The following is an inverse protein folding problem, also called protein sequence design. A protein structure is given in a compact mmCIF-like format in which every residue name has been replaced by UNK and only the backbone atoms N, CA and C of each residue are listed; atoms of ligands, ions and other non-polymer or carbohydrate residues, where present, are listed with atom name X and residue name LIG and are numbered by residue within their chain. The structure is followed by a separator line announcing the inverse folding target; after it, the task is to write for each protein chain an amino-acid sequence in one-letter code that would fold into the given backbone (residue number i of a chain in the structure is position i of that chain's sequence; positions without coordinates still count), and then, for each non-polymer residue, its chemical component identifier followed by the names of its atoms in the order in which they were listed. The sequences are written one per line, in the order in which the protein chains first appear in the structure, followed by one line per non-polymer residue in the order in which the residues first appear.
data_IF_326771346157
#
_entry.id   IF_326771346157
#
_cell.length_a   1.000
_cell.length_b   1.000
_cell.length_c   1.000
_cell.angle_alpha   90.00
_cell.angle_beta   90.00
_cell.angle_gamma   90.00
#
_symmetry.space_group_name_H-M   'P 1'
#
loop_
_entity.id
_entity.type
_entity.pdbx_description
1 polymer ?
#
# COMPACT_ATOMS: atom_id res chain seq x y z
N UNK A 1 -10.89 19.61 -18.01
CA UNK A 1 -9.75 18.58 -18.87
C UNK A 1 -8.72 18.40 -17.91
N UNK A 2 -8.52 17.89 -16.83
CA UNK A 2 -7.43 17.94 -15.89
C UNK A 2 -6.42 16.72 -16.49
N UNK A 3 -5.35 17.36 -16.75
CA UNK A 3 -3.87 16.72 -17.44
C UNK A 3 -3.58 16.24 -16.24
N UNK A 4 -3.29 14.83 -15.89
CA UNK A 4 -2.41 13.91 -14.96
C UNK A 4 -1.05 13.70 -15.24
N UNK A 5 -0.18 15.06 -14.49
CA UNK A 5 0.99 14.70 -15.12
C UNK A 5 1.85 13.12 -14.44
N UNK A 6 1.64 12.64 -15.40
CA UNK A 6 2.54 11.47 -15.61
C UNK A 6 3.78 11.61 -15.14
N UNK A 7 4.61 12.38 -14.39
CA UNK A 7 6.41 12.11 -14.03
C UNK A 7 6.94 10.92 -14.68
N UNK A 8 7.36 11.30 -15.49
CA UNK A 8 8.49 10.55 -16.04
C UNK A 8 9.55 10.26 -15.57
N UNK A 9 9.82 8.72 -14.75
CA UNK A 9 11.44 8.67 -14.56
C UNK A 9 12.09 8.67 -15.52
N UNK A 10 13.72 9.54 -15.14
CA UNK A 10 14.64 9.27 -16.16
C UNK A 10 15.12 7.65 -15.69
N UNK A 11 16.05 7.03 -16.87
CA UNK A 11 16.78 5.71 -16.62
C UNK A 11 17.55 5.68 -15.64
N UNK A 12 18.19 6.73 -15.13
CA UNK A 12 19.01 6.76 -14.01
C UNK A 12 18.06 6.63 -12.25
N UNK A 13 16.88 7.23 -12.74
CA UNK A 13 16.39 7.03 -11.35
C UNK A 13 15.49 5.60 -11.44
N UNK A 14 15.03 5.31 -12.36
CA UNK A 14 14.91 3.67 -12.86
C UNK A 14 15.78 2.98 -11.99
N UNK A 15 17.13 3.05 -12.30
CA UNK A 15 18.02 2.66 -11.73
C UNK A 15 18.46 2.73 -10.45
N UNK A 16 18.37 3.73 -10.11
CA UNK A 16 18.80 3.83 -8.82
C UNK A 16 17.61 3.68 -7.73
N UNK A 17 16.30 3.07 -7.93
CA UNK A 17 15.10 2.55 -7.95
C UNK A 17 15.14 1.17 -7.84
N UNK A 18 15.80 0.42 -8.49
CA UNK A 18 16.00 -0.95 -8.88
C UNK A 18 16.25 -2.28 -7.55
N UNK A 19 17.62 -1.59 -6.76
CA UNK A 19 17.77 -2.04 -5.37
C UNK A 19 17.10 -1.85 -4.41
N UNK A 20 16.25 -0.92 -3.78
CA UNK A 20 15.16 -0.68 -2.96
C UNK A 20 13.83 -1.69 -3.23
N UNK A 21 13.32 -1.58 -4.64
CA UNK A 21 12.63 -2.59 -4.93
C UNK A 21 12.63 -4.09 -4.76
N UNK A 22 13.62 -4.55 -5.11
CA UNK A 22 14.39 -5.82 -5.36
C UNK A 22 14.39 -5.97 -3.67
N UNK A 23 15.10 -4.87 -2.77
CA UNK A 23 15.24 -5.47 -1.11
C UNK A 23 13.96 -5.63 -0.76
N UNK A 24 12.88 -4.72 -0.80
CA UNK A 24 11.55 -4.32 -0.50
C UNK A 24 10.69 -6.08 -0.75
N UNK A 25 10.76 -6.68 -2.47
CA UNK A 25 10.14 -7.71 -2.70
C UNK A 25 10.99 -8.64 -2.01
N UNK A 26 11.87 -8.69 -1.70
CA UNK A 26 12.77 -9.68 -0.81
C UNK A 26 12.82 -10.00 0.95
N UNK A 27 11.75 -8.79 0.93
CA UNK A 27 11.53 -8.23 2.47
C UNK A 27 10.14 -8.30 3.06
N UNK A 28 9.15 -8.50 1.68
CA UNK A 28 7.70 -8.45 1.72
C UNK A 28 7.41 -8.78 3.14
N UNK A 29 7.53 -10.39 3.76
CA UNK A 29 6.47 -11.03 4.68
C UNK A 29 7.50 -10.40 6.06
N UNK A 30 8.71 -10.11 5.87
CA UNK A 30 8.98 -9.20 7.51
C UNK A 30 8.15 -8.18 7.66
N UNK A 31 8.35 -7.05 6.32
CA UNK A 31 7.59 -5.91 6.00
C UNK A 31 6.02 -6.15 7.21
N UNK A 32 5.28 -7.07 5.88
CA UNK A 32 4.05 -7.46 6.38
C UNK A 32 4.04 -7.69 8.13
N UNK A 33 4.69 -8.50 8.44
CA UNK A 33 4.11 -9.18 9.82
C UNK A 33 4.51 -7.91 10.70
N UNK A 34 5.25 -7.05 10.57
CA UNK A 34 6.19 -5.29 11.51
C UNK A 34 4.66 -5.21 11.61
N UNK A 35 4.36 -4.68 10.27
CA UNK A 35 3.30 -4.15 10.20
C UNK A 35 1.69 -5.29 11.20
N UNK A 36 1.84 -6.08 10.91
CA UNK A 36 0.60 -6.87 11.87
C UNK A 36 0.76 -6.32 13.01
N UNK A 37 2.16 -6.35 13.45
CA UNK A 37 2.59 -6.53 14.77
C UNK A 37 2.36 -5.10 15.35
N UNK A 38 2.08 -4.27 14.54
CA UNK A 38 1.76 -2.40 14.85
C UNK A 38 1.36 -2.70 15.23
N UNK A 39 -0.57 -3.14 14.34
CA UNK A 39 -1.44 -3.02 14.36
C UNK A 39 -2.14 -3.84 15.68
N UNK A 40 -1.85 -4.70 15.86
CA UNK A 40 -1.87 -5.36 17.11
C UNK A 40 -1.66 -4.88 18.36
N UNK A 41 -0.22 -4.22 18.50
CA UNK A 41 0.06 -3.72 20.13
C UNK A 41 -0.61 -2.29 19.89
N UNK A 42 -1.19 -1.45 18.64
CA UNK A 42 -1.70 -0.05 19.44
C UNK A 42 -3.17 -0.11 19.72
N UNK A 43 -3.23 0.60 20.92
CA UNK A 43 -4.09 0.60 21.27
C UNK A 43 -5.41 1.27 21.00
N UNK A 44 -4.72 2.60 19.81
CA UNK A 44 -5.52 3.03 19.12
C UNK A 44 -6.64 2.38 17.96
N UNK A 45 -6.13 0.82 17.90
CA UNK A 45 -6.39 0.35 17.04
C UNK A 45 -7.57 -1.01 17.59
N UNK A 46 -8.67 -0.64 18.07
CA UNK A 46 -9.70 -1.89 18.90
C UNK A 46 -10.14 -2.27 18.04
N UNK A 47 -10.38 -2.46 16.80
CA UNK A 47 -10.94 -3.09 15.66
C UNK A 47 -9.73 -4.43 15.07
N UNK A 48 -8.86 -3.59 14.64
CA UNK A 48 -7.57 -4.26 14.51
C UNK A 48 -7.04 -5.20 15.08
N UNK A 49 -7.02 -5.01 16.23
CA UNK A 49 -6.61 -5.52 17.78
C UNK A 49 -7.69 -7.12 17.30
N UNK A 50 -8.74 -7.22 17.21
CA UNK A 50 -9.74 -8.20 17.19
C UNK A 50 -9.88 -8.76 16.05
N UNK A 51 -9.63 -8.44 14.57
CA UNK A 51 -9.87 -9.07 13.65
C UNK A 51 -8.90 -10.26 13.58
N UNK A 52 -9.43 -11.36 12.77
CA UNK A 52 -8.69 -12.66 12.40
C UNK A 52 -7.35 -11.76 11.39
N UNK A 53 -6.47 -12.67 11.36
CA UNK A 53 -5.19 -12.56 10.27
C UNK A 53 -5.62 -12.56 9.08
N UNK A 54 -6.48 -13.62 8.47
CA UNK A 54 -7.00 -13.14 7.34
C UNK A 54 -7.87 -12.25 6.84
N UNK A 55 -8.51 -11.88 7.79
CA UNK A 55 -9.05 -10.50 7.42
C UNK A 55 -8.27 -9.01 7.19
N UNK A 56 -7.09 -9.30 8.62
CA UNK A 56 -5.98 -8.21 8.29
C UNK A 56 -5.23 -7.92 6.93
N UNK A 57 -4.94 -9.61 6.82
CA UNK A 57 -4.04 -9.31 5.62
C UNK A 57 -4.68 -9.03 3.84
N UNK A 58 -6.19 -9.14 4.14
CA UNK A 58 -6.75 -8.80 2.57
C UNK A 58 -6.57 -7.83 1.76
N UNK A 59 -6.12 -6.95 2.14
CA UNK A 59 -5.84 -6.00 1.07
C UNK A 59 -4.24 -4.85 1.55
N UNK A 60 -3.84 -4.94 2.51
CA UNK A 60 -2.38 -4.42 2.80
C UNK A 60 -1.50 -5.18 1.77
N UNK A 61 -1.40 -6.55 1.70
CA UNK A 61 -0.41 -7.12 0.67
C UNK A 61 -0.31 -7.10 -0.32
N UNK A 62 -1.71 -6.33 -1.52
CA UNK A 62 -1.88 -6.30 -3.03
C UNK A 62 -1.58 -4.75 -2.95
N UNK A 63 -1.95 -4.27 -1.82
CA UNK A 63 -1.37 -2.25 -1.92
C UNK A 63 0.32 -2.41 -1.80
N UNK A 64 0.97 -3.27 -1.22
CA UNK A 64 2.41 -3.25 -0.83
C UNK A 64 2.99 -3.77 -2.66
N UNK A 65 2.28 -4.81 -3.10
CA UNK A 65 3.17 -5.28 -4.61
C UNK A 65 2.54 -4.29 -5.70
N UNK A 66 1.30 -3.72 -5.46
CA UNK A 66 1.04 -2.23 -6.23
C UNK A 66 2.13 -1.28 -6.42
N UNK A 67 2.25 -0.84 -4.99
CA UNK A 67 3.24 0.00 -4.85
C UNK A 67 5.15 -0.21 -5.63
N UNK A 68 4.97 -1.48 -5.32
CA UNK A 68 6.45 -1.90 -5.59
C UNK A 68 6.63 -1.98 -7.58
N UNK A 69 5.46 -2.34 -8.33
CA UNK A 69 5.29 -2.42 -8.89
C UNK A 69 5.11 -1.04 -10.05
N UNK A 70 4.41 0.29 -9.35
CA UNK A 70 5.06 1.37 -9.87
C UNK A 70 6.12 2.12 -9.49
N UNK A 71 7.07 1.98 -8.30
CA UNK A 71 8.03 1.71 -8.24
C UNK A 71 9.29 1.33 -9.33
N UNK A 72 9.03 0.06 -9.87
CA UNK A 72 9.73 -0.50 -10.71
C UNK A 72 10.16 0.24 -12.13
N UNK A 73 8.77 0.16 -12.71
CA UNK A 73 8.80 0.27 -14.19
C UNK A 73 7.51 1.61 -14.66
N UNK A 74 7.18 2.12 -13.29
CA UNK A 74 5.85 3.31 -13.59
C UNK A 74 4.69 2.81 -14.59
N UNK A 75 4.87 1.55 -14.44
CA UNK A 75 3.67 0.89 -15.06
C UNK A 75 3.21 -0.30 -13.91
N UNK A 76 1.99 0.22 -13.65
CA UNK A 76 0.51 -0.23 -13.49
C UNK A 76 -0.67 0.23 -14.06
N UNK A 77 -1.01 -0.60 -14.67
CA UNK A 77 -2.53 -0.27 -14.83
C UNK A 77 -3.65 -0.49 -13.83
N UNK A 78 -3.32 -0.58 -12.81
CA UNK A 78 -4.18 -0.66 -11.50
C UNK A 78 -3.00 0.29 -10.74
N UNK A 79 -4.09 1.19 -10.13
CA UNK A 79 -2.78 2.39 -9.60
C UNK A 79 -3.38 1.68 -7.84
N UNK A 80 -2.29 1.97 -7.15
CA UNK A 80 -2.11 1.51 -5.44
C UNK A 80 -3.43 2.18 -4.87
N UNK A 81 -4.07 3.32 -5.35
CA UNK A 81 -5.36 4.11 -5.33
C UNK A 81 -6.47 3.09 -4.84
N UNK A 82 -6.37 1.91 -6.15
CA UNK A 82 -7.74 1.27 -6.74
C UNK A 82 -8.08 0.61 -5.66
N UNK A 83 -6.77 -0.57 -5.08
CA UNK A 83 -6.41 -1.21 -4.10
C UNK A 83 -7.09 -0.20 -2.28
N UNK A 84 -6.24 0.60 -2.45
CA UNK A 84 -6.66 1.45 -1.21
C UNK A 84 -7.99 2.08 -0.87
N UNK A 85 -8.99 1.81 -2.29
CA UNK A 85 -10.10 2.52 -2.06
C UNK A 85 -11.27 0.88 -1.69
N UNK A 86 -10.77 -0.10 -2.07
CA UNK A 86 -11.10 -1.29 -1.88
C UNK A 86 -11.00 -1.82 -0.04
N UNK A 87 -10.01 -1.39 0.33
CA UNK A 87 -9.65 -1.30 1.69
C UNK A 87 -10.34 -0.74 2.44
N UNK A 88 -10.46 0.97 1.92
CA UNK A 88 -11.68 1.91 2.79
C UNK A 88 -12.79 1.34 2.90
N UNK A 89 -13.75 0.89 1.57
CA UNK A 89 -14.97 0.30 1.70
C UNK A 89 -14.91 -1.09 2.50
N UNK A 90 -13.84 -1.55 2.55
CA UNK A 90 -14.18 -3.29 3.37
C UNK A 90 -13.90 -2.86 4.96
N UNK A 91 -13.10 -1.77 5.49
CA UNK A 91 -12.87 -1.37 6.84
C UNK A 91 -14.16 -0.73 7.32
N UNK A 92 -14.82 0.09 6.44
CA UNK A 92 -15.95 0.42 6.66
C UNK A 92 -17.33 -0.74 6.99
N UNK A 93 -17.33 -2.20 6.27
CA UNK A 93 -18.18 -2.73 6.35
C UNK A 93 -17.68 -3.68 7.62
N UNK A 94 -16.74 -3.71 8.40
CA UNK A 94 -16.12 -4.76 9.31
C UNK A 94 -16.17 -3.89 10.62
N UNK A 95 -16.37 -2.76 10.45
CA UNK A 95 -16.66 -2.10 11.95
C UNK A 95 -15.82 -1.27 12.47
N UNK A 96 -14.38 -1.08 11.39
CA UNK A 96 -13.36 -0.06 12.25
C UNK A 96 -14.23 1.32 11.98
N UNK A 97 -13.24 2.50 12.91
CA UNK A 97 -13.45 3.49 12.65
C UNK A 97 -12.81 4.55 11.21
N UNK A 98 -12.91 5.56 10.98
CA UNK A 98 -11.89 6.50 10.00
C UNK A 98 -10.90 6.45 10.09
N UNK A 99 -10.58 6.56 11.93
CA UNK A 99 -9.16 6.97 12.29
C UNK A 99 -8.18 5.66 12.85
N UNK A 100 -8.95 4.37 12.99
CA UNK A 100 -8.14 3.32 12.16
C UNK A 100 -8.08 2.60 11.25
N UNK A 101 -8.48 2.93 10.03
CA UNK A 101 -8.12 2.88 9.10
C UNK A 101 -7.45 3.54 8.63
N UNK A 102 -7.01 4.96 8.71
CA UNK A 102 -5.79 5.88 8.65
C UNK A 102 -4.56 5.19 9.29
N UNK A 103 -4.33 5.09 10.50
CA UNK A 103 -3.65 4.36 11.71
C UNK A 103 -3.27 3.29 10.65
N UNK A 104 -3.84 2.46 10.23
CA UNK A 104 -3.37 0.84 9.28
C UNK A 104 -2.87 1.50 8.73
N UNK A 105 -2.90 2.19 7.32
CA UNK A 105 -1.96 2.06 6.34
C UNK A 105 -0.79 3.01 6.70
N UNK A 106 -0.60 4.66 8.10
CA UNK A 106 0.16 5.25 8.30
C UNK A 106 1.24 3.93 9.11
N UNK A 107 0.93 2.92 9.77
CA UNK A 107 1.53 1.98 10.62
C UNK A 107 2.44 1.18 9.31
N UNK A 108 1.51 0.75 8.26
CA UNK A 108 2.16 0.31 6.76
C UNK A 108 3.61 1.18 6.36
N UNK A 109 3.20 2.19 5.78
CA UNK A 109 4.37 3.24 5.99
C UNK A 109 5.73 3.26 6.66
N UNK A 110 4.96 2.83 8.15
CA UNK A 110 6.50 3.07 9.49
C UNK A 110 6.78 1.45 9.24
N UNK A 111 6.12 0.84 8.66
CA UNK A 111 7.10 -0.96 8.44
C UNK A 111 7.91 -1.12 7.79
N UNK A 112 7.45 -0.46 6.75
CA UNK A 112 8.60 -0.28 4.89
C UNK A 112 9.59 0.73 5.65
N UNK A 113 9.74 1.64 6.22
CA UNK A 113 10.48 2.68 6.37
C UNK A 113 11.33 1.95 7.80
N UNK A 114 11.11 1.08 8.17
CA UNK A 114 11.79 0.24 9.50
C UNK A 114 12.52 -0.94 8.28
N UNK A 115 12.41 -1.33 7.85
CA UNK A 115 12.66 -2.32 6.51
C UNK A 115 14.02 -1.77 6.07
N UNK A 116 13.72 -0.66 5.19
CA UNK A 116 14.34 0.18 4.48
C UNK A 116 15.46 0.34 5.14
N UNK A 117 15.05 1.72 6.35
CA UNK A 117 16.46 1.78 7.30
C UNK A 117 17.38 0.68 7.89
N UNK A 118 16.83 -0.41 8.18
CA UNK A 118 17.49 -1.87 8.75
C UNK A 118 18.47 -1.69 7.75
N UNK A 119 18.08 -1.90 6.84
CA UNK A 119 19.10 -2.37 5.54
C UNK A 119 20.10 -0.50 5.11
N UNK A 120 19.28 -0.04 5.21
CA UNK A 120 20.20 1.52 5.13
C UNK A 120 21.09 1.72 4.03
N UNK A 121 22.33 2.12 4.36
CA UNK A 121 23.27 2.76 3.20
C UNK A 121 24.11 0.90 2.38
N UNK A 122 23.35 0.34 2.46
CA UNK A 122 23.92 -1.20 2.08
C UNK A 122 22.89 -1.49 0.57
N UNK A 123 21.48 -0.48 0.59
CA UNK A 123 20.69 -0.81 -1.10
C UNK A 123 20.97 0.90 -1.50
N UNK A 124 21.30 0.84 -2.50
CA UNK A 124 21.36 1.86 -3.53
C UNK A 124 19.56 2.50 -3.63
N UNK A 125 19.74 4.09 -3.41
CA UNK A 125 18.58 4.11 -3.97
C UNK A 125 17.63 4.53 -2.31
N UNK A 126 17.53 3.76 -1.51
CA UNK A 126 16.64 3.13 -0.60
C UNK A 126 16.12 4.70 -0.12
N UNK A 127 16.70 5.95 0.41
CA UNK A 127 16.01 6.81 0.51
C UNK A 127 15.29 7.68 -0.71
N UNK A 128 15.77 7.53 -1.93
CA UNK A 128 14.49 7.96 -2.99
C UNK A 128 13.34 7.08 -3.22
N UNK A 129 13.33 5.84 -2.47
CA UNK A 129 12.29 4.58 -2.75
C UNK A 129 11.61 5.31 -1.64
N UNK A 130 11.65 5.38 -0.48
CA UNK A 130 11.24 5.81 0.88
C UNK A 130 10.58 7.37 0.41
N UNK A 131 10.91 8.28 -0.36
CA UNK A 131 10.39 9.54 -0.59
C UNK A 131 9.42 9.06 -1.11
N UNK A 132 9.39 8.47 -2.61
CA UNK A 132 8.21 7.57 -2.99
C UNK A 132 7.46 7.23 -2.77
N UNK A 133 8.03 6.07 -1.92
CA UNK A 133 6.72 5.51 -1.21
C UNK A 133 5.79 6.28 0.09
N UNK A 134 6.23 7.21 0.44
CA UNK A 134 5.69 8.31 1.25
C UNK A 134 4.26 8.77 0.50
N UNK A 135 4.98 9.43 -1.13
CA UNK A 135 3.52 9.83 -1.62
C UNK A 135 2.47 9.09 -2.21
N UNK A 136 3.16 7.76 -2.90
CA UNK A 136 2.43 6.96 -2.80
C UNK A 136 1.07 6.49 -1.72
N UNK A 137 1.60 6.51 -0.72
CA UNK A 137 0.55 5.99 0.32
C UNK A 137 0.16 7.25 1.27
N UNK A 138 0.57 8.38 0.70
CA UNK A 138 -0.58 9.29 0.89
C UNK A 138 -1.73 9.50 0.41
N UNK A 139 -1.35 9.12 -1.30
CA UNK A 139 -2.92 8.93 -1.86
C UNK A 139 -3.47 8.00 -1.76
N UNK A 140 -2.56 6.76 -1.17
CA UNK A 140 -3.45 5.37 -1.14
C UNK A 140 -4.48 5.77 0.38
N UNK A 141 -3.91 6.52 1.16
CA UNK A 141 -4.72 7.07 2.28
C UNK A 141 -5.73 7.92 2.18
N UNK A 142 -5.89 8.84 1.12
CA UNK A 142 -6.75 9.93 1.02
C UNK A 142 -7.82 9.16 -0.36
N UNK A 143 -7.35 8.03 -0.85
CA UNK A 143 -7.95 7.55 -1.50
C UNK A 143 -9.34 6.35 -0.70
N UNK A 144 -8.56 5.31 -0.09
CA UNK A 144 -9.04 4.76 1.41
C UNK A 144 -10.40 5.66 1.97
N UNK A 145 -9.82 6.61 2.55
CA UNK A 145 -10.51 7.95 3.16
C UNK A 145 -11.87 7.89 2.54
N UNK A 146 -11.57 8.47 1.00
CA UNK A 146 -13.24 8.99 0.06
C UNK A 146 -13.98 7.26 0.02
N UNK A 147 -13.34 6.56 0.05
CA UNK A 147 -14.18 5.06 -0.14
C UNK A 147 -14.60 5.18 0.95
N UNK A 148 -13.99 5.02 2.17
CA UNK A 148 -14.66 4.79 3.41
C UNK A 148 -16.04 6.04 3.51
N UNK A 149 -15.62 6.79 3.55
CA UNK A 149 -16.84 8.14 3.56
C UNK A 149 -18.09 8.40 2.87
N UNK A 150 -17.49 7.31 1.57
CA UNK A 150 -18.55 7.53 0.40
C UNK A 150 -19.76 7.03 0.68
N UNK A 151 -20.65 7.44 0.79
CA UNK A 151 -22.27 6.43 1.53
C UNK A 151 -22.69 6.03 -0.09
N UNK A 152 -22.21 5.97 -1.12
CA UNK A 152 -22.84 5.30 -2.15
C UNK A 152 -21.60 4.25 -3.05
N UNK A 153 -20.29 4.33 -1.94
CA UNK A 153 -18.92 3.57 -2.65
C UNK A 153 -19.90 2.00 -2.60
N UNK A 154 -19.16 1.38 -3.80
CA UNK A 154 -19.59 -0.07 -3.82
C UNK A 154 -18.35 -0.68 -4.08
N UNK A 155 -17.78 -2.07 -3.63
CA UNK A 155 -16.65 -2.63 -3.69
C UNK A 155 -16.27 -2.71 -5.47
N UNK A 156 -15.14 -2.04 -5.84
CA UNK A 156 -14.64 -2.04 -6.86
C UNK A 156 -14.85 -3.52 -7.62
N UNK A 157 -15.66 -4.04 -8.70
CA UNK A 157 -15.73 -5.28 -9.19
C UNK A 157 -14.15 -5.76 -9.54
N UNK A 158 -13.55 -6.84 -8.57
CA UNK A 158 -12.50 -7.52 -9.49
C UNK A 158 -12.89 -8.33 -10.55
N UNK A 159 -12.12 -7.82 -11.61
CA UNK A 159 -12.54 -8.12 -12.72
C UNK A 159 -11.56 -9.54 -12.65
N UNK A 160 -12.84 -11.02 -12.43
CA UNK A 160 -12.28 -11.89 -12.92
C UNK A 160 -12.03 -12.06 -14.01
N UNK A 161 -10.50 -12.67 -14.10
CA UNK A 161 -10.16 -13.00 -15.45
C UNK A 161 -10.81 -12.73 -17.01
N UNK A 162 -9.63 -12.29 -17.42
CA UNK A 162 -10.03 -12.57 -18.78
C UNK A 162 -10.42 -14.19 -19.42
N UNK A 163 -11.62 -14.26 -19.53
CA UNK A 163 -12.01 -15.86 -20.45
C UNK A 163 -11.42 -15.75 -21.53
N UNK A 164 -10.61 -16.80 -21.81
CA UNK A 164 -10.09 -17.05 -22.89
C UNK A 164 -11.18 -18.01 -23.30
N UNK A 165 -11.81 -17.62 -24.82
CA UNK A 165 -12.54 -18.75 -25.25
C UNK A 165 -11.86 -20.02 -25.74
N UNK A 166 -12.12 -20.75 -25.47
CA UNK A 166 -11.69 -22.54 -25.76
C UNK A 166 -11.87 -22.32 -27.51
#
# INVERSE_FOLDING_TARGET
MEQTETQFYTERQIRELSGAVEELRGGRETVLRDWMERVRANQAMVTGQALSEPLLLDHVPQLFDAILDRLEINRSREDAEQFATVHGFARRLTGYNIAETVLELLMFRRAIWAHLRAVGAQVEGAYAAMEQIDGMVDRAVLASLNAFLDPAAAPLRRDKDGDAPD
#
